data_IF_519687334926
#
_entry.id   IF_519687334926
#
_cell.length_a   1.000
_cell.length_b   1.000
_cell.length_c   1.000
_cell.angle_alpha   90.00
_cell.angle_beta   90.00
_cell.angle_gamma   90.00
#
_symmetry.space_group_name_H-M   'P 1'
#
loop_
_entity.id
_entity.type
_entity.pdbx_description
1 polymer ?
#
# COMPACT_ATOMS: atom_id res chain seq x y z
N UNK A 1 19.06 3.59 -14.09
CA UNK A 1 18.21 3.48 -12.95
C UNK A 1 18.47 2.20 -12.57
N UNK A 2 19.23 1.30 -11.60
CA UNK A 2 19.57 0.00 -11.40
C UNK A 2 19.29 -0.19 -10.10
N UNK A 3 18.33 -1.00 -9.34
CA UNK A 3 18.11 -1.12 -7.99
C UNK A 3 18.12 -2.39 -7.64
N UNK A 4 19.14 -2.07 -6.52
CA UNK A 4 19.69 -2.83 -6.17
C UNK A 4 18.30 -4.19 -5.42
N UNK A 5 18.64 -5.66 -5.51
CA UNK A 5 17.51 -6.50 -5.09
C UNK A 5 17.81 -6.86 -4.02
N UNK A 6 16.65 -6.45 -3.36
CA UNK A 6 16.81 -6.24 -1.40
C UNK A 6 16.75 -7.82 -1.57
N UNK A 7 17.38 -8.39 -0.24
CA UNK A 7 16.67 -10.01 -0.22
C UNK A 7 15.42 -10.55 -0.07
N UNK A 8 14.42 -9.21 0.14
CA UNK A 8 13.37 -9.20 1.00
C UNK A 8 12.20 -9.78 -0.36
N UNK A 9 12.11 -8.81 -1.52
CA UNK A 9 11.46 -9.33 -3.04
C UNK A 9 12.36 -10.48 -3.75
N UNK A 10 12.94 -11.55 -3.06
CA UNK A 10 12.84 -13.18 -3.52
C UNK A 10 11.84 -13.76 -3.80
N UNK A 11 10.85 -13.78 -4.70
CA UNK A 11 9.70 -14.40 -5.38
C UNK A 11 8.60 -13.66 -5.06
N UNK A 12 8.67 -12.24 -4.92
CA UNK A 12 8.06 -11.06 -4.78
C UNK A 12 7.31 -10.39 -6.94
N UNK A 13 6.04 -10.90 -6.86
CA UNK A 13 6.14 -10.07 -8.45
C UNK A 13 6.01 -8.48 -8.73
N UNK A 14 7.33 -8.12 -9.60
CA UNK A 14 6.85 -6.45 -9.46
C UNK A 14 6.31 -5.83 -10.34
N UNK A 15 5.80 -4.76 -10.44
CA UNK A 15 5.07 -4.10 -11.43
C UNK A 15 5.80 -2.86 -11.72
N UNK A 16 6.09 -2.58 -12.57
CA UNK A 16 6.50 -0.97 -13.56
C UNK A 16 5.72 -0.68 -14.79
N UNK A 17 5.58 0.22 -14.70
CA UNK A 17 4.99 1.20 -15.93
C UNK A 17 4.92 2.89 -15.72
N UNK A 18 5.60 3.41 -17.12
CA UNK A 18 5.29 5.13 -17.04
C UNK A 18 4.48 5.30 -16.88
N UNK A 19 4.20 6.64 -16.34
CA UNK A 19 3.08 7.34 -16.21
C UNK A 19 2.07 7.40 -17.68
N UNK A 20 2.48 7.30 -18.77
CA UNK A 20 2.32 7.06 -20.29
C UNK A 20 1.72 5.93 -20.54
N UNK A 21 2.29 4.58 -19.70
CA UNK A 21 1.36 3.29 -20.08
C UNK A 21 0.82 3.03 -19.07
N UNK A 22 -0.01 4.12 -18.39
CA UNK A 22 -0.85 3.43 -17.37
C UNK A 22 -2.28 4.33 -17.62
N UNK A 23 -2.85 3.94 -17.67
CA UNK A 23 -4.54 4.34 -17.26
C UNK A 23 -5.07 3.88 -16.00
N UNK A 24 -6.05 5.09 -15.58
CA UNK A 24 -7.24 4.83 -14.33
C UNK A 24 -6.38 5.26 -13.53
N UNK A 25 -4.57 5.35 -13.06
CA UNK A 25 -4.04 6.01 -12.22
C UNK A 25 -3.68 7.82 -12.25
N UNK A 26 -4.13 8.31 -12.88
CA UNK A 26 -4.32 10.11 -12.62
C UNK A 26 -3.00 10.26 -13.25
N UNK A 27 -2.58 9.98 -14.43
CA UNK A 27 -1.47 10.01 -14.69
C UNK A 27 0.30 9.73 -14.31
N UNK A 28 -0.17 9.28 -12.79
CA UNK A 28 0.96 8.62 -12.49
C UNK A 28 1.64 7.47 -13.03
N UNK A 29 2.91 7.42 -12.99
CA UNK A 29 3.42 5.61 -12.89
C UNK A 29 3.44 4.17 -12.05
N UNK A 30 3.41 3.42 -12.46
CA UNK A 30 3.77 2.15 -11.36
C UNK A 30 4.86 1.97 -10.94
N UNK A 31 5.09 1.63 -10.05
CA UNK A 31 6.39 1.03 -9.52
C UNK A 31 6.19 0.27 -7.98
N UNK A 32 5.32 -1.05 -8.19
CA UNK A 32 4.61 -1.57 -6.74
C UNK A 32 5.02 -3.02 -7.04
N UNK A 33 4.72 -3.54 -6.17
CA UNK A 33 4.92 -4.87 -5.77
C UNK A 33 3.48 -6.08 -5.42
N UNK A 34 3.19 -7.21 -5.92
CA UNK A 34 1.99 -8.05 -5.60
C UNK A 34 2.10 -7.92 -3.83
N UNK A 35 0.91 -8.06 -3.61
CA UNK A 35 0.59 -8.40 -2.12
C UNK A 35 0.30 -9.58 -1.73
N UNK A 36 0.40 -10.79 -2.22
CA UNK A 36 0.20 -11.88 -1.99
C UNK A 36 1.79 -12.91 -2.89
N UNK A 37 3.01 -12.92 -2.76
CA UNK A 37 3.83 -13.46 -3.18
C UNK A 37 3.71 -15.28 -3.32
N UNK A 38 3.04 -15.47 -2.12
CA UNK A 38 3.09 -17.43 -1.99
C UNK A 38 1.85 -17.69 -3.45
N UNK A 39 1.43 -17.41 -3.93
CA UNK A 39 0.54 -17.87 -4.83
C UNK A 39 0.24 -17.17 -6.18
N UNK A 40 0.81 -16.05 -6.48
CA UNK A 40 1.24 -15.20 -7.51
C UNK A 40 -0.32 -14.80 -7.97
N UNK A 41 -1.36 -14.59 -7.54
CA UNK A 41 -2.96 -14.72 -7.73
C UNK A 41 -3.51 -13.50 -8.82
N UNK A 42 -3.82 -13.61 -9.91
CA UNK A 42 -4.91 -12.74 -10.77
C UNK A 42 -6.08 -13.14 -10.00
N UNK A 43 -6.73 -12.46 -9.58
CA UNK A 43 -8.90 -12.77 -10.03
C UNK A 43 -9.12 -12.92 -11.00
N UNK A 44 -10.00 -13.26 -12.09
CA UNK A 44 -10.38 -12.83 -13.27
C UNK A 44 -11.55 -11.93 -13.63
N UNK A 45 -11.43 -10.64 -14.07
CA UNK A 45 -12.60 -9.70 -14.02
C UNK A 45 -13.69 -10.70 -14.93
N UNK A 46 -14.63 -10.18 -15.16
CA UNK A 46 -15.71 -10.51 -15.81
C UNK A 46 -15.90 -10.84 -17.79
N UNK A 47 -14.84 -10.09 -17.93
CA UNK A 47 -14.19 -10.78 -19.14
C UNK A 47 -13.27 -12.01 -19.38
N UNK A 48 -13.02 -11.92 -18.21
CA UNK A 48 -11.89 -13.17 -18.09
C UNK A 48 -10.40 -12.61 -18.34
N UNK A 49 -10.14 -11.20 -17.75
CA UNK A 49 -8.70 -10.64 -17.96
C UNK A 49 -8.23 -10.85 -16.60
N UNK A 50 -6.73 -11.35 -16.38
CA UNK A 50 -6.62 -11.48 -14.69
C UNK A 50 -6.12 -10.53 -13.97
N UNK A 51 -6.21 -10.10 -12.39
CA UNK A 51 -6.17 -8.74 -12.44
C UNK A 51 -5.20 -9.00 -11.44
N UNK A 52 -3.93 -8.07 -10.50
CA UNK A 52 -3.54 -8.43 -9.46
C UNK A 52 -3.50 -7.44 -8.34
N UNK A 53 -3.72 -7.76 -7.16
CA UNK A 53 -3.70 -6.51 -6.38
C UNK A 53 -1.83 -6.20 -5.74
N UNK A 54 -1.56 -5.17 -5.88
CA UNK A 54 -0.31 -4.24 -6.05
C UNK A 54 -0.36 -3.32 -4.64
N UNK A 55 0.85 -3.51 -4.20
CA UNK A 55 0.79 -2.20 -3.46
C UNK A 55 1.64 -1.23 -3.84
N UNK A 56 1.57 -0.10 -4.09
CA UNK A 56 1.97 1.08 -4.76
C UNK A 56 3.00 1.74 -3.65
N UNK A 57 4.08 2.05 -3.31
CA UNK A 57 4.59 2.77 -2.09
C UNK A 57 4.32 4.20 -2.60
N UNK A 58 4.35 5.11 -1.47
CA UNK A 58 4.69 6.70 -2.13
C UNK A 58 6.00 7.11 -2.40
N UNK A 59 6.61 7.80 -2.91
CA UNK A 59 7.73 8.74 -3.64
C UNK A 59 8.23 9.24 -1.91
N UNK A 60 8.71 8.30 -0.89
CA UNK A 60 8.74 8.92 0.16
C UNK A 60 10.85 9.60 -0.17
N UNK A 61 10.84 10.81 0.74
CA UNK A 61 12.29 11.03 0.47
C UNK A 61 13.16 10.20 1.70
N UNK A 62 12.79 9.53 3.02
CA UNK A 62 12.80 9.44 3.61
C UNK A 62 13.62 7.77 3.93
N UNK A 63 14.59 8.28 5.38
CA UNK A 63 15.07 7.09 5.89
C UNK A 63 15.16 4.92 5.89
N UNK A 64 15.35 4.05 5.27
CA UNK A 64 15.05 3.59 5.35
C UNK A 64 15.04 2.63 6.91
N UNK A 65 13.56 2.26 7.10
CA UNK A 65 13.26 1.89 8.54
C UNK A 65 12.23 1.90 9.09
N UNK A 66 11.47 2.99 8.97
CA UNK A 66 9.85 3.37 9.13
C UNK A 66 8.62 3.00 7.92
N UNK A 67 7.48 2.53 8.96
CA UNK A 67 6.26 1.83 8.03
C UNK A 67 6.19 2.77 6.56
N UNK A 68 6.20 1.28 5.39
CA UNK A 68 6.05 2.39 4.12
C UNK A 68 4.59 2.92 3.90
N UNK A 69 3.91 4.27 4.13
CA UNK A 69 2.92 4.66 3.24
C UNK A 69 2.99 4.25 2.04
N UNK A 70 1.71 3.71 1.32
CA UNK A 70 1.27 3.80 -0.22
C UNK A 70 -0.11 3.70 -0.41
N UNK A 71 -0.71 3.28 -1.56
CA UNK A 71 -1.73 3.09 -2.02
C UNK A 71 -1.85 1.33 -2.28
N UNK A 72 -3.11 0.77 -2.24
CA UNK A 72 -3.62 -0.71 -2.92
C UNK A 72 -4.14 -0.03 -4.29
N UNK A 73 -3.65 -1.28 -4.94
CA UNK A 73 -3.73 -0.75 -6.47
C UNK A 73 -4.77 -2.26 -7.10
N UNK A 74 -5.49 -2.18 -7.70
CA UNK A 74 -5.67 -3.66 -8.99
C UNK A 74 -5.28 -3.21 -10.58
N UNK A 75 -4.71 -3.65 -11.12
CA UNK A 75 -3.44 -3.82 -12.08
C UNK A 75 -3.93 -5.29 -12.92
N UNK A 76 -4.63 -4.73 -14.29
CA UNK A 76 -4.26 -6.06 -15.58
C UNK A 76 -3.53 -6.60 -15.75
N UNK A 77 -2.08 -6.00 -15.62
CA UNK A 77 -1.18 -6.55 -16.36
C UNK A 77 0.11 -6.31 -15.25
N UNK A 78 1.05 -6.58 -15.58
CA UNK A 78 2.58 -6.73 -14.45
C UNK A 78 3.71 -5.47 -15.42
N UNK A 79 3.45 -6.28 -17.08
CA UNK A 79 4.30 -5.43 -17.99
C UNK A 79 3.78 -5.43 -19.14
N UNK A 80 3.71 -4.28 -19.71
CA UNK A 80 2.72 -4.05 -21.02
C UNK A 80 3.04 -2.96 -21.59
N UNK A 81 2.34 -2.48 -22.48
CA UNK A 81 2.56 -1.08 -23.39
C UNK A 81 1.31 -0.24 -22.94
N UNK A 82 0.01 -0.92 -22.50
CA UNK A 82 -0.75 -0.34 -21.30
C UNK A 82 -0.86 -0.96 -20.25
N UNK A 83 -1.32 -0.71 -18.95
CA UNK A 83 -1.39 -1.22 -18.03
C UNK A 83 -2.86 -0.06 -17.15
N UNK A 84 -3.79 -1.29 -17.53
CA UNK A 84 -5.10 -0.54 -16.46
C UNK A 84 -5.01 -0.43 -14.84
N UNK A 85 -5.16 -0.02 -14.49
CA UNK A 85 -5.55 0.33 -12.81
C UNK A 85 -6.39 0.95 -12.13
N UNK A 86 -7.04 0.42 -11.36
CA UNK A 86 -8.15 0.68 -10.34
C UNK A 86 -7.25 0.74 -8.90
N UNK A 87 -7.52 2.48 -8.19
CA UNK A 87 -7.25 2.64 -6.96
C UNK A 87 -8.32 1.79 -6.32
N UNK A 88 -7.76 0.77 -4.93
CA UNK A 88 -8.54 0.09 -3.92
C UNK A 88 -9.10 1.19 -2.83
N UNK A 89 -7.37 1.44 -2.49
CA UNK A 89 -7.08 2.15 -1.36
C UNK A 89 -6.33 2.92 -1.80
N UNK A 90 -6.42 4.02 -0.83
CA UNK A 90 -5.12 5.28 -0.85
C UNK A 90 -4.52 5.25 0.72
N UNK A 91 -3.17 6.20 0.65
CA UNK A 91 -2.48 5.73 1.80
C UNK A 91 -2.68 5.13 3.02
N UNK A 92 -2.55 4.07 3.05
CA UNK A 92 -2.65 2.81 4.18
C UNK A 92 -0.66 2.58 4.07
N UNK A 93 -0.85 1.63 5.06
CA UNK A 93 0.27 1.12 5.67
C UNK A 93 0.93 0.04 4.96
N UNK A 94 2.20 -0.52 4.74
CA UNK A 94 2.69 -1.57 3.82
C UNK A 94 1.94 -2.59 4.11
N UNK A 95 2.48 -3.04 6.00
CA UNK A 95 2.38 -3.81 6.67
C UNK A 95 0.96 -4.46 6.83
N UNK A 96 -0.06 -3.43 6.94
CA UNK A 96 -1.35 -3.49 7.21
C UNK A 96 -2.30 -4.23 6.19
N UNK A 97 -1.32 -3.46 4.93
CA UNK A 97 -2.30 -4.01 3.46
C UNK A 97 -1.72 -5.26 3.40
N UNK A 98 -0.38 -5.73 3.22
CA UNK A 98 0.27 -7.00 3.55
C UNK A 98 -0.70 -8.06 4.51
N UNK A 99 -1.05 -7.64 5.41
CA UNK A 99 -1.64 -8.58 6.54
C UNK A 99 -2.94 -9.02 6.00
N UNK A 100 -3.82 -7.89 5.29
CA UNK A 100 -4.87 -8.43 5.34
C UNK A 100 -5.24 -9.07 3.71
N UNK A 101 -4.19 -8.74 2.97
CA UNK A 101 -4.42 -9.42 2.07
C UNK A 101 -3.85 -11.00 1.73
N UNK A 102 -3.12 -11.31 2.86
CA UNK A 102 -2.28 -12.43 3.62
C UNK A 102 -3.31 -13.14 4.08
N UNK A 103 -4.23 -12.87 4.39
CA UNK A 103 -5.62 -13.24 5.10
C UNK A 103 -6.85 -13.80 4.11
N UNK A 104 -7.14 -12.86 3.48
CA UNK A 104 -7.83 -12.67 2.52
C UNK A 104 -7.38 -12.92 0.77
N UNK A 105 -7.78 -13.60 0.11
CA UNK A 105 -7.69 -14.11 -1.24
C UNK A 105 -8.92 -13.69 -2.36
N UNK A 106 -8.52 -12.34 -2.50
CA UNK A 106 -9.78 -11.30 -3.56
C UNK A 106 -10.44 -12.57 -4.85
N UNK A 107 -11.40 -12.89 -4.83
CA UNK A 107 -12.17 -13.97 -6.33
C UNK A 107 -12.66 -12.73 -6.96
N UNK A 108 -12.31 -11.69 -7.09
CA UNK A 108 -12.96 -10.44 -7.97
C UNK A 108 -12.53 -9.14 -7.35
N UNK A 109 -12.58 -8.09 -8.36
CA UNK A 109 -12.53 -6.20 -8.24
C UNK A 109 -13.16 -5.88 -6.97
N UNK A 110 -14.70 -6.43 -6.81
CA UNK A 110 -15.56 -6.20 -5.88
C UNK A 110 -15.04 -6.62 -4.36
N UNK A 111 -14.37 -7.99 -4.30
CA UNK A 111 -13.88 -8.69 -3.19
C UNK A 111 -12.65 -7.77 -2.88
N UNK A 112 -11.77 -7.40 -4.03
CA UNK A 112 -10.55 -6.89 -3.56
C UNK A 112 -10.76 -5.57 -2.65
N UNK A 113 -11.39 -5.03 -3.39
CA UNK A 113 -12.27 -3.53 -3.02
C UNK A 113 -12.66 -3.72 -1.70
N UNK A 114 -13.58 -4.51 -1.06
CA UNK A 114 -13.89 -4.70 0.65
C UNK A 114 -13.04 -5.02 1.19
N UNK A 115 -11.76 -6.07 0.49
CA UNK A 115 -10.62 -6.11 1.75
C UNK A 115 -9.38 -4.92 1.65
N UNK A 116 -9.34 -3.79 0.67
CA UNK A 116 -8.52 -2.97 0.61
C UNK A 116 -9.80 -1.49 1.64
N UNK A 117 -10.86 -1.80 1.51
CA UNK A 117 -11.53 -0.61 2.49
C UNK A 117 -11.51 -1.25 3.89
N UNK A 118 -11.02 -1.98 4.29
CA UNK A 118 -11.29 -3.42 5.56
C UNK A 118 -9.08 -2.35 6.27
N UNK A 119 -8.71 -1.68 5.67
CA UNK A 119 -7.44 -1.40 5.86
C UNK A 119 -7.28 -0.06 6.17
N UNK A 120 -7.06 0.04 7.86
CA UNK A 120 -6.61 1.12 8.03
C UNK A 120 -5.53 2.56 7.51
N UNK A 121 -6.47 3.61 7.38
CA UNK A 121 -5.79 4.66 6.91
C UNK A 121 -4.90 5.42 8.01
N UNK A 122 -3.74 5.47 7.15
CA UNK A 122 -2.32 6.05 7.66
C UNK A 122 -2.91 7.59 8.95
N UNK A 123 -3.54 8.66 8.08
CA UNK A 123 -4.27 9.43 8.82
C UNK A 123 -5.13 9.05 10.17
N UNK A 124 -6.07 8.14 10.52
CA UNK A 124 -6.51 7.51 11.01
C UNK A 124 -6.27 7.02 12.04
N UNK A 125 -4.84 6.33 11.68
CA UNK A 125 -3.90 5.60 13.32
C UNK A 125 -3.27 6.93 13.41
N UNK A 126 -2.97 7.82 13.22
CA UNK A 126 -2.10 9.04 13.93
C UNK A 126 -3.37 9.66 14.94
N UNK A 127 -4.41 10.01 14.54
CA UNK A 127 -5.73 10.54 15.18
C UNK A 127 -5.99 9.32 16.96
N UNK A 128 -5.58 7.69 16.50
CA UNK A 128 -5.60 7.20 17.39
C UNK A 128 -4.96 7.15 18.41
N UNK A 129 -3.17 7.53 17.81
CA UNK A 129 -2.28 7.41 18.73
C UNK A 129 -2.24 8.69 19.40
N UNK A 130 -2.61 10.06 18.92
CA UNK A 130 -2.76 10.89 19.41
C UNK A 130 -3.99 11.16 20.83
N UNK A 131 -4.84 10.69 20.26
CA UNK A 131 -6.09 10.14 21.63
C UNK A 131 -5.43 9.64 22.92
N UNK A 132 -4.48 8.82 22.69
CA UNK A 132 -4.38 7.72 24.01
C UNK A 132 -2.91 8.10 24.37
N UNK A 133 -1.89 9.01 23.67
CA UNK A 133 -1.38 9.73 24.45
C UNK A 133 -2.05 11.30 25.18
N UNK A 134 -2.09 10.88 26.31
CA UNK A 134 -2.96 11.64 27.24
C UNK A 134 -2.63 13.15 27.10
N UNK A 135 -2.90 14.70 27.33
CA UNK A 135 -2.56 15.49 27.69
C UNK A 135 -1.00 15.77 28.62
N UNK A 136 0.34 16.01 28.01
CA UNK A 136 1.33 17.00 28.65
C UNK A 136 1.06 16.98 30.17
N UNK A 137 1.72 16.60 31.49
CA UNK A 137 1.67 16.84 32.47
C UNK A 137 2.39 17.90 32.72
N UNK A 138 2.05 18.99 32.99
CA UNK A 138 2.44 20.41 32.97
C UNK A 138 3.68 19.55 34.97
N UNK A 139 4.79 19.88 34.28
CA UNK A 139 5.26 19.87 35.78
C UNK A 139 5.26 20.92 36.21
N UNK A 140 4.49 21.80 37.58
CA UNK A 140 4.46 22.61 38.26
C UNK A 140 5.57 22.42 38.80
N UNK A 141 6.28 23.61 38.76
CA UNK A 141 7.79 23.89 39.62
C UNK A 141 7.79 24.42 40.92
N UNK A 142 8.63 24.37 41.68
CA UNK A 142 8.62 24.22 42.98
C UNK A 142 8.66 25.72 43.53
N UNK A 143 7.52 26.05 44.50
CA UNK A 143 7.16 27.48 44.86
C UNK A 143 8.28 28.16 45.58
N UNK A 144 8.70 29.69 45.13
CA UNK A 144 9.92 29.72 46.17
C UNK A 144 9.79 30.06 47.38
N UNK A 145 11.14 30.32 48.18
CA UNK A 145 11.72 30.49 49.41
C UNK A 145 10.98 31.57 50.25
N UNK A 146 11.03 30.91 51.44
CA UNK A 146 10.14 31.79 52.29
C UNK A 146 11.03 31.46 53.72
#
# INVERSE_FOLDING_TARGET
MQWDEVPEDRGRVRFAAAAGAVEGYGGRGLNGRALHPAAGYLFPDEDGEGWWVIFQPWPSPGSPGYKVPGDILACNDSYGDMVHVVVLAAGVWEDDAGAAFRVHLPSSLADAARVAASVPHVAGREDKERRTAGPPVSPRGPMDAG
#
